data_IF_969417417133
#
_entry.id   IF_969417417133
#
_cell.length_a   1.000
_cell.length_b   1.000
_cell.length_c   1.000
_cell.angle_alpha   90.00
_cell.angle_beta   90.00
_cell.angle_gamma   90.00
#
_symmetry.space_group_name_H-M   'P 1'
#
loop_
_entity.id
_entity.type
_entity.pdbx_description
1 polymer ?
#
# COMPACT_ATOMS: atom_id res chain seq x y z
N UNK A 1 -24.59 41.89 30.66
CA UNK A 1 -23.47 40.87 31.70
C UNK A 1 -22.75 39.85 30.48
N UNK A 2 -21.64 39.64 30.65
CA UNK A 2 -20.60 39.60 29.19
C UNK A 2 -20.10 38.39 28.43
N UNK A 3 -20.48 38.99 27.35
CA UNK A 3 -20.34 37.37 26.02
C UNK A 3 -18.92 37.41 26.11
N UNK A 4 -17.99 37.69 26.56
CA UNK A 4 -16.43 38.16 26.29
C UNK A 4 -15.59 36.64 25.94
N UNK A 5 -15.94 35.68 26.83
CA UNK A 5 -15.55 34.55 27.14
C UNK A 5 -15.13 33.24 26.29
N UNK A 6 -15.84 33.24 24.82
CA UNK A 6 -16.03 32.32 24.33
C UNK A 6 -15.00 32.52 23.33
N UNK A 7 -14.73 33.45 22.93
CA UNK A 7 -13.35 33.96 21.36
C UNK A 7 -12.33 33.45 21.79
N UNK A 8 -11.68 33.48 22.77
CA UNK A 8 -10.12 32.86 23.32
C UNK A 8 -9.90 31.48 23.05
N UNK A 9 -11.13 30.47 23.86
CA UNK A 9 -10.92 29.05 23.66
C UNK A 9 -11.21 28.79 22.08
N UNK A 10 -12.07 29.37 21.24
CA UNK A 10 -11.99 28.55 19.80
C UNK A 10 -10.23 29.06 18.99
N UNK A 11 -9.92 30.27 19.53
CA UNK A 11 -8.75 30.51 18.41
C UNK A 11 -7.47 30.11 19.12
N UNK A 12 -7.18 29.69 20.45
CA UNK A 12 -6.38 28.38 20.90
C UNK A 12 -6.24 26.88 20.41
N UNK A 13 -7.67 26.44 20.28
CA UNK A 13 -7.86 25.39 20.20
C UNK A 13 -7.30 24.80 18.48
N UNK A 14 -7.69 26.24 17.54
CA UNK A 14 -7.48 26.17 15.87
C UNK A 14 -6.00 26.92 15.93
N UNK A 15 -5.36 27.36 17.02
CA UNK A 15 -3.52 27.95 16.78
C UNK A 15 -3.23 26.18 17.07
N UNK A 16 -3.49 25.51 18.15
CA UNK A 16 -3.00 24.16 18.33
C UNK A 16 -3.48 23.00 17.34
N UNK A 17 -4.41 23.33 16.53
CA UNK A 17 -4.37 22.55 15.04
C UNK A 17 -3.32 22.70 14.20
N UNK A 18 -3.52 24.16 13.81
CA UNK A 18 -2.56 24.57 12.74
C UNK A 18 -0.97 24.09 13.16
N UNK A 19 -0.89 24.00 14.54
CA UNK A 19 0.72 24.17 14.07
C UNK A 19 0.87 22.03 14.47
N UNK A 20 0.14 21.17 14.86
CA UNK A 20 0.13 19.85 14.55
C UNK A 20 -0.26 19.37 12.85
N UNK A 21 -0.25 20.32 12.30
CA UNK A 21 -0.57 20.00 10.66
C UNK A 21 0.89 20.32 10.11
N UNK A 22 1.64 21.47 10.51
CA UNK A 22 2.38 22.15 10.11
C UNK A 22 3.77 21.29 10.16
N UNK A 23 3.72 20.31 11.25
CA UNK A 23 4.85 19.17 11.40
C UNK A 23 5.20 18.31 10.17
N UNK A 24 4.32 17.76 9.23
CA UNK A 24 4.28 16.85 8.15
C UNK A 24 6.07 17.16 7.49
N UNK A 25 6.78 16.87 7.70
CA UNK A 25 7.89 17.16 7.01
C UNK A 25 8.14 16.75 5.38
N UNK A 26 8.34 17.60 4.89
CA UNK A 26 8.22 17.51 3.18
C UNK A 26 9.09 16.21 2.35
N UNK A 27 8.29 15.40 1.75
CA UNK A 27 8.72 14.67 1.50
C UNK A 27 8.65 15.23 -0.41
N UNK A 28 10.48 15.03 -0.62
CA UNK A 28 10.95 15.34 -2.12
C UNK A 28 10.38 14.90 -2.79
N UNK A 29 9.29 15.72 -3.57
CA UNK A 29 9.32 14.99 -5.12
C UNK A 29 10.57 14.44 -6.26
N UNK A 30 10.16 13.18 -6.95
CA UNK A 30 11.04 13.25 -7.65
C UNK A 30 9.73 12.41 -8.95
N UNK A 31 10.41 13.22 -9.81
CA UNK A 31 9.34 12.95 -11.58
C UNK A 31 9.21 12.14 -12.31
N UNK A 32 8.07 12.07 -13.34
CA UNK A 32 7.83 10.98 -14.30
C UNK A 32 7.80 9.47 -14.18
N UNK A 33 6.87 8.83 -14.15
CA UNK A 33 5.82 7.53 -15.18
C UNK A 33 6.62 6.69 -15.86
N UNK A 34 5.87 5.84 -16.43
CA UNK A 34 4.65 5.72 -16.78
C UNK A 34 3.72 4.31 -16.66
N UNK A 35 2.00 4.64 -17.17
CA UNK A 35 1.25 3.96 -16.46
C UNK A 35 1.50 2.70 -16.88
N UNK A 36 1.22 1.47 -16.41
CA UNK A 36 0.53 0.08 -16.98
C UNK A 36 -0.81 -0.36 -15.61
N UNK A 37 -1.98 0.02 -16.81
CA UNK A 37 -2.73 -0.62 -16.28
C UNK A 37 -2.70 -2.24 -16.30
N UNK A 38 -3.01 -3.01 -15.17
CA UNK A 38 -3.54 -4.24 -14.52
C UNK A 38 -4.38 -4.43 -12.99
N UNK A 39 -5.20 -5.20 -13.41
CA UNK A 39 -6.22 -5.76 -12.09
C UNK A 39 -5.23 -6.19 -11.01
N UNK A 40 -5.39 -5.75 -9.74
CA UNK A 40 -4.76 -7.10 -8.32
C UNK A 40 -6.16 -7.30 -8.28
N UNK A 41 -6.64 -8.60 -8.73
CA UNK A 41 -7.48 -9.52 -7.60
C UNK A 41 -6.48 -10.58 -6.80
N UNK A 42 -6.87 -10.12 -5.03
CA UNK A 42 -6.33 -10.58 -4.49
C UNK A 42 -7.06 -12.06 -4.18
N UNK A 43 -6.82 -13.39 -4.60
CA UNK A 43 -6.67 -14.70 -4.17
C UNK A 43 -5.62 -15.17 -3.43
N UNK A 44 -5.75 -15.44 -2.31
CA UNK A 44 -4.66 -16.17 -1.37
C UNK A 44 -5.17 -17.90 -1.78
N UNK A 45 -4.23 -18.51 -2.19
CA UNK A 45 -3.86 -19.93 -2.37
C UNK A 45 -2.20 -20.03 -2.05
N UNK A 46 -2.15 -20.94 -1.67
CA UNK A 46 -0.61 -21.12 -0.94
C UNK A 46 0.04 -21.84 -2.39
N UNK A 47 1.47 -21.59 -2.46
CA UNK A 47 2.67 -22.18 -3.79
C UNK A 47 3.18 -23.23 -2.61
N UNK A 48 2.35 -24.94 -3.20
CA UNK A 48 3.28 -25.71 -3.41
C UNK A 48 4.13 -25.68 -4.23
N UNK A 49 5.38 -26.01 -3.74
CA UNK A 49 6.36 -26.76 -4.62
C UNK A 49 6.13 -27.89 -6.10
N UNK A 50 5.93 -27.20 -7.23
CA UNK A 50 6.14 -27.72 -8.85
C UNK A 50 7.54 -27.81 -8.92
N UNK A 51 8.40 -28.35 -8.60
CA UNK A 51 9.63 -29.00 -9.49
C UNK A 51 8.89 -28.90 -10.95
N UNK A 52 9.64 -28.78 -11.74
CA UNK A 52 9.12 -28.69 -13.37
C UNK A 52 10.46 -28.54 -14.17
N UNK A 53 11.01 -30.35 -14.39
CA UNK A 53 12.26 -29.90 -15.18
C UNK A 53 12.02 -30.17 -16.52
N UNK A 54 12.12 -29.29 -17.51
CA UNK A 54 12.47 -29.53 -19.14
C UNK A 54 13.06 -30.45 -19.58
N UNK A 55 12.01 -31.92 -20.22
CA UNK A 55 12.70 -32.42 -21.17
C UNK A 55 12.97 -31.73 -22.42
N UNK A 56 13.86 -32.36 -23.34
CA UNK A 56 14.27 -31.97 -24.51
C UNK A 56 13.46 -30.91 -25.61
N UNK A 57 14.36 -30.49 -26.55
CA UNK A 57 14.36 -30.22 -27.92
C UNK A 57 15.32 -29.46 -28.60
N UNK A 58 16.21 -30.13 -29.67
CA UNK A 58 16.82 -29.98 -30.57
C UNK A 58 18.62 -29.30 -30.15
N UNK A 59 19.34 -30.75 -30.55
CA UNK A 59 20.84 -30.43 -31.39
C UNK A 59 21.24 -31.05 -32.26
N UNK A 60 21.04 -30.62 -33.57
CA UNK A 60 21.11 -31.43 -34.94
C UNK A 60 22.74 -31.82 -35.00
N UNK A 61 22.96 -32.34 -35.61
CA UNK A 61 23.91 -32.95 -36.68
C UNK A 61 25.35 -33.35 -36.52
N UNK A 62 25.80 -34.64 -36.13
CA UNK A 62 26.90 -35.24 -35.89
C UNK A 62 27.24 -35.42 -37.57
N UNK A 63 28.61 -34.99 -37.74
CA UNK A 63 29.45 -35.16 -38.38
C UNK A 63 29.95 -36.91 -39.00
N UNK A 64 29.90 -37.35 -39.51
CA UNK A 64 30.93 -38.77 -39.82
C UNK A 64 32.26 -38.31 -39.88
N UNK A 65 33.05 -38.43 -38.75
CA UNK A 65 34.26 -38.70 -39.19
C UNK A 65 35.22 -39.78 -39.63
N UNK A 66 35.13 -40.14 -40.55
CA UNK A 66 35.99 -41.38 -40.96
C UNK A 66 37.79 -41.01 -41.31
N UNK A 67 38.22 -40.87 -40.21
CA UNK A 67 39.94 -40.89 -40.17
C UNK A 67 40.71 -42.31 -39.61
N UNK A 68 41.25 -42.63 -40.61
CA UNK A 68 42.51 -44.02 -40.38
C UNK A 68 43.02 -43.34 -38.76
N UNK A 69 43.10 -44.39 -38.31
CA UNK A 69 44.06 -43.96 -36.85
C UNK A 69 45.63 -44.31 -37.57
N UNK A 70 46.31 -43.83 -36.90
CA UNK A 70 48.06 -43.55 -36.89
C UNK A 70 48.58 -43.02 -35.71
N UNK A 71 49.49 -43.98 -35.06
CA UNK A 71 49.85 -43.84 -33.32
C UNK A 71 50.61 -42.35 -33.61
N UNK A 72 50.88 -41.70 -32.70
CA UNK A 72 51.88 -40.70 -32.37
C UNK A 72 51.37 -39.63 -31.40
N UNK A 73 51.46 -39.45 -30.23
CA UNK A 73 51.64 -38.40 -28.84
C UNK A 73 50.54 -38.75 -28.12
N UNK A 74 50.21 -39.64 -27.17
CA UNK A 74 49.84 -39.57 -25.77
C UNK A 74 49.58 -38.47 -25.13
N UNK A 75 50.18 -37.42 -25.43
CA UNK A 75 50.17 -36.47 -24.27
C UNK A 75 49.42 -35.36 -24.20
N UNK A 76 48.43 -35.04 -25.38
CA UNK A 76 47.36 -33.92 -25.76
C UNK A 76 46.61 -33.83 -25.80
N UNK A 77 45.80 -35.10 -25.15
CA UNK A 77 43.84 -35.16 -24.97
C UNK A 77 43.81 -34.49 -23.19
N UNK A 78 45.00 -35.35 -22.48
CA UNK A 78 44.67 -34.79 -20.93
C UNK A 78 44.45 -33.45 -21.14
N UNK A 79 45.16 -32.71 -21.29
CA UNK A 79 45.39 -31.50 -21.29
C UNK A 79 43.55 -30.44 -21.42
N UNK A 80 43.43 -31.38 -22.42
CA UNK A 80 41.82 -30.52 -22.76
C UNK A 80 40.80 -30.81 -22.32
N UNK A 81 40.72 -32.49 -21.31
CA UNK A 81 39.74 -32.65 -20.50
C UNK A 81 39.84 -31.46 -19.41
N UNK A 82 41.50 -31.65 -18.53
CA UNK A 82 41.78 -30.57 -17.54
C UNK A 82 41.22 -29.12 -17.74
N UNK A 83 41.06 -28.90 -19.05
CA UNK A 83 40.82 -27.46 -19.60
C UNK A 83 39.51 -27.27 -19.33
N UNK A 84 38.25 -28.60 -20.04
CA UNK A 84 37.12 -28.89 -19.40
C UNK A 84 36.66 -28.79 -18.43
N UNK A 85 37.54 -29.39 -17.48
CA UNK A 85 37.26 -29.88 -15.90
C UNK A 85 37.60 -28.47 -14.80
N UNK A 86 38.17 -27.40 -15.32
CA UNK A 86 38.72 -26.25 -14.81
C UNK A 86 37.65 -25.48 -15.11
N UNK A 87 37.03 -25.48 -16.65
CA UNK A 87 35.77 -24.27 -17.17
C UNK A 87 34.48 -24.43 -16.02
N UNK A 88 34.35 -26.15 -15.83
CA UNK A 88 33.01 -26.01 -15.44
C UNK A 88 32.74 -25.76 -13.66
N UNK A 89 34.16 -26.26 -12.89
CA UNK A 89 34.61 -26.24 -11.67
C UNK A 89 34.34 -24.42 -11.64
N UNK A 90 34.72 -23.41 -12.56
CA UNK A 90 34.44 -21.87 -12.52
C UNK A 90 33.10 -21.65 -12.79
N UNK A 91 32.30 -22.11 -13.76
CA UNK A 91 31.28 -22.17 -13.74
C UNK A 91 29.94 -22.52 -12.47
N UNK A 92 30.50 -23.80 -11.62
CA UNK A 92 29.73 -23.76 -10.78
C UNK A 92 29.62 -22.84 -9.91
N UNK A 93 31.06 -22.27 -9.50
CA UNK A 93 31.81 -21.26 -8.41
C UNK A 93 30.52 -20.07 -8.62
N UNK A 94 30.78 -19.86 -10.28
CA UNK A 94 30.32 -18.44 -9.99
C UNK A 94 28.39 -18.68 -9.97
N UNK A 95 27.66 -20.18 -10.55
CA UNK A 95 26.43 -20.12 -10.16
C UNK A 95 26.11 -20.01 -8.28
N UNK A 96 26.97 -20.67 -8.16
CA UNK A 96 27.11 -20.74 -6.77
C UNK A 96 27.09 -19.31 -5.55
N UNK A 97 28.08 -18.40 -6.27
CA UNK A 97 27.78 -16.89 -6.00
C UNK A 97 26.41 -16.70 -6.21
N UNK A 98 25.88 -16.75 -7.56
CA UNK A 98 24.48 -16.17 -8.08
C UNK A 98 23.57 -16.50 -7.36
N UNK A 99 23.55 -17.82 -6.86
CA UNK A 99 22.98 -18.31 -5.90
C UNK A 99 22.43 -17.19 -4.39
N UNK A 100 23.63 -17.52 -4.04
CA UNK A 100 23.98 -16.67 -2.67
C UNK A 100 23.68 -15.02 -2.49
N UNK A 101 23.99 -14.57 -4.06
CA UNK A 101 23.34 -12.99 -4.24
C UNK A 101 22.11 -12.94 -4.19
N UNK A 102 21.33 -13.65 -4.87
CA UNK A 102 19.97 -13.62 -5.15
C UNK A 102 19.17 -14.40 -3.85
N UNK A 103 19.53 -15.60 -2.52
CA UNK A 103 18.88 -15.44 -1.52
C UNK A 103 19.38 -14.16 -0.91
N UNK A 104 19.92 -13.88 -0.66
CA UNK A 104 20.39 -12.69 0.03
C UNK A 104 19.42 -11.64 0.03
N UNK A 105 19.34 -11.02 -2.13
CA UNK A 105 18.37 -10.41 -1.89
C UNK A 105 16.56 -10.76 -1.61
N UNK A 106 16.64 -11.85 -1.62
CA UNK A 106 14.98 -12.55 -1.56
C UNK A 106 14.97 -12.06 0.07
N UNK A 107 16.02 -12.21 0.75
CA UNK A 107 15.99 -11.65 2.19
C UNK A 107 15.81 -10.60 2.78
N UNK A 108 16.21 -9.83 2.25
CA UNK A 108 16.42 -7.83 1.67
C UNK A 108 14.90 -7.48 1.56
N UNK A 109 14.09 -8.02 0.43
CA UNK A 109 13.08 -8.10 0.15
C UNK A 109 11.92 -7.94 1.01
N UNK A 110 11.98 -9.84 1.63
CA UNK A 110 11.00 -9.76 2.31
C UNK A 110 11.14 -8.98 3.86
N UNK A 111 12.34 -8.75 4.46
CA UNK A 111 12.12 -7.74 5.29
C UNK A 111 11.88 -6.49 4.94
N UNK A 112 11.97 -5.75 3.94
CA UNK A 112 11.93 -4.76 3.49
C UNK A 112 10.05 -4.59 2.82
N UNK A 113 9.42 -5.56 2.64
CA UNK A 113 7.76 -5.68 3.15
C UNK A 113 7.26 -6.09 4.05
N UNK A 114 8.15 -6.97 4.76
CA UNK A 114 7.18 -6.96 6.37
C UNK A 114 7.53 -5.51 6.94
N UNK A 115 8.21 -4.83 7.17
CA UNK A 115 8.34 -3.47 7.26
C UNK A 115 7.47 -2.39 6.66
N UNK A 116 7.65 -2.81 5.41
CA UNK A 116 6.32 -1.55 5.09
C UNK A 116 4.91 -1.87 5.90
N UNK A 117 4.46 -3.59 5.20
CA UNK A 117 3.17 -3.89 5.85
C UNK A 117 2.99 -3.84 7.29
N UNK A 118 4.10 -3.66 8.12
CA UNK A 118 4.13 -3.08 9.58
C UNK A 118 3.41 -1.89 9.46
N UNK A 119 3.91 -0.62 8.83
CA UNK A 119 4.01 0.79 8.42
C UNK A 119 2.05 0.46 8.07
N UNK A 120 1.97 0.06 7.44
CA UNK A 120 0.75 0.16 6.96
C UNK A 120 -0.16 -0.04 7.79
N UNK A 121 0.07 -1.20 8.51
CA UNK A 121 -1.20 -1.40 9.38
C UNK A 121 -1.13 -0.37 10.52
N UNK A 122 -0.07 -0.42 11.05
CA UNK A 122 -0.48 1.15 12.25
C UNK A 122 -0.79 1.93 11.59
N UNK A 123 -0.17 2.73 10.38
CA UNK A 123 -0.82 4.01 10.06
C UNK A 123 -2.43 3.40 9.38
N UNK A 124 -2.85 2.74 9.30
CA UNK A 124 -4.55 2.55 8.98
C UNK A 124 -5.03 2.19 10.23
N UNK A 125 -4.58 1.75 11.38
CA UNK A 125 -4.99 1.28 12.51
C UNK A 125 -5.13 2.51 13.44
N UNK A 126 -4.15 3.31 13.17
CA UNK A 126 -4.02 4.66 13.59
C UNK A 126 -5.30 5.88 12.67
N UNK A 127 -5.36 5.64 12.29
CA UNK A 127 -6.62 6.77 11.02
C UNK A 127 -7.78 6.27 11.34
N UNK A 128 -7.97 4.48 11.52
CA UNK A 128 -9.47 4.05 11.84
C UNK A 128 -9.74 4.52 13.49
N UNK A 129 -9.21 5.27 14.24
CA UNK A 129 -9.62 5.97 15.77
C UNK A 129 -10.03 6.79 15.75
N UNK A 130 -9.93 7.64 14.19
CA UNK A 130 -10.91 9.03 13.95
C UNK A 130 -11.51 9.35 13.04
N UNK A 131 -11.58 8.44 12.14
CA UNK A 131 -12.39 8.21 10.82
C UNK A 131 -13.38 6.46 10.67
N UNK A 132 -14.01 7.31 10.36
CA UNK A 132 -15.10 6.07 10.22
C UNK A 132 -15.00 5.18 8.77
N UNK A 133 -15.39 3.86 8.44
CA UNK A 133 -15.41 3.27 7.18
C UNK A 133 -15.60 4.02 6.18
N UNK A 134 -16.61 4.39 6.11
CA UNK A 134 -17.84 5.36 4.85
C UNK A 134 -16.49 6.61 4.72
N UNK A 135 -15.85 7.19 5.83
CA UNK A 135 -14.91 7.93 5.66
C UNK A 135 -13.82 7.82 5.00
N UNK A 136 -13.28 6.53 5.55
CA UNK A 136 -11.98 6.17 4.66
C UNK A 136 -12.46 5.95 3.16
N UNK A 137 -13.76 5.07 3.16
CA UNK A 137 -13.76 4.59 1.59
C UNK A 137 -14.05 6.42 0.52
N UNK A 138 -14.52 7.03 1.36
CA UNK A 138 -14.41 8.40 0.39
C UNK A 138 -13.02 8.95 0.23
N UNK A 139 -12.23 8.84 1.02
CA UNK A 139 -10.66 9.37 0.68
C UNK A 139 -10.41 8.40 -0.46
N UNK A 140 -10.10 7.29 -0.38
CA UNK A 140 -9.66 6.52 -1.36
C UNK A 140 -10.53 6.52 -2.66
N UNK A 141 -11.56 7.54 -2.60
CA UNK A 141 -12.46 7.79 -3.98
C UNK A 141 -12.67 8.75 -4.36
N UNK A 142 -11.94 9.31 -3.88
CA UNK A 142 -11.91 11.33 -3.40
C UNK A 142 -13.05 11.83 -3.41
N UNK A 143 -14.42 11.24 -3.37
CA UNK A 143 -15.57 11.95 -3.40
C UNK A 143 -16.70 10.70 -2.70
N UNK A 144 -17.91 11.21 -1.76
CA UNK A 144 -18.75 10.73 -1.41
C UNK A 144 -19.95 11.07 -2.21
N UNK A 145 -19.95 10.85 -3.38
CA UNK A 145 -20.93 11.16 -4.33
C UNK A 145 -21.95 9.58 -4.33
N UNK A 146 -22.99 9.76 -4.19
CA UNK A 146 -24.23 8.27 -4.23
C UNK A 146 -23.82 7.53 -2.94
N UNK A 147 -22.94 8.08 -1.93
CA UNK A 147 -22.44 6.92 -0.94
C UNK A 147 -23.51 7.33 0.28
N UNK A 148 -23.83 6.19 0.90
CA UNK A 148 -24.53 6.57 2.03
C UNK A 148 -23.66 6.57 3.05
N UNK A 149 -23.95 7.58 4.71
CA UNK A 149 -22.68 7.94 5.36
C UNK A 149 -23.52 7.04 6.55
N UNK A 150 -22.24 6.53 7.61
CA UNK A 150 -22.95 5.67 8.43
C UNK A 150 -23.20 6.38 9.37
N UNK A 151 -23.98 5.88 10.01
CA UNK A 151 -24.51 7.08 11.26
C UNK A 151 -23.35 7.14 12.61
N UNK A 152 -22.61 6.60 12.40
CA UNK A 152 -20.93 7.11 13.24
C UNK A 152 -20.73 8.45 12.78
N UNK A 153 -20.19 8.41 11.56
CA UNK A 153 -20.32 10.06 10.72
C UNK A 153 -20.96 11.14 10.66
N UNK A 154 -22.35 11.03 10.63
CA UNK A 154 -23.20 11.43 10.97
C UNK A 154 -23.19 11.83 12.37
N UNK A 155 -23.28 11.18 13.30
CA UNK A 155 -22.94 12.08 14.73
C UNK A 155 -21.93 12.65 14.86
N UNK A 156 -20.74 12.49 14.45
CA UNK A 156 -19.67 13.47 14.29
C UNK A 156 -19.81 14.83 13.66
N UNK A 157 -20.28 14.52 12.28
CA UNK A 157 -20.76 15.62 11.74
C UNK A 157 -21.71 17.14 12.67
N UNK A 158 -22.52 15.99 13.51
CA UNK A 158 -23.64 17.05 14.48
C UNK A 158 -23.05 17.27 14.85
N UNK A 159 -21.97 17.00 15.70
CA UNK A 159 -21.16 17.49 17.54
C UNK A 159 -20.30 18.23 17.00
N UNK A 160 -19.94 18.44 15.71
CA UNK A 160 -19.29 19.57 14.67
C UNK A 160 -19.63 20.61 14.64
N UNK A 161 -21.50 20.22 13.82
CA UNK A 161 -22.18 21.61 13.69
C UNK A 161 -22.95 21.87 15.03
N UNK A 162 -22.54 21.33 15.94
CA UNK A 162 -23.56 21.96 17.25
C UNK A 162 -22.46 22.94 17.56
N UNK A 163 -21.00 22.67 17.73
CA UNK A 163 -20.03 23.22 18.37
C UNK A 163 -19.80 24.31 17.91
N UNK A 164 -19.32 24.70 16.20
CA UNK A 164 -19.09 25.99 15.33
C UNK A 164 -20.04 26.34 14.41
N UNK A 165 -21.48 25.77 14.71
CA UNK A 165 -22.07 26.16 13.57
C UNK A 165 -22.38 25.76 12.08
N UNK A 166 -23.02 26.44 11.40
CA UNK A 166 -22.81 26.06 9.98
C UNK A 166 -21.63 26.53 9.08
N UNK A 167 -20.98 27.61 9.25
CA UNK A 167 -20.20 28.43 8.80
C UNK A 167 -18.94 27.37 9.07
N UNK A 168 -18.95 27.19 10.47
CA UNK A 168 -17.86 26.72 10.85
C UNK A 168 -17.54 24.98 10.16
N UNK A 169 -18.75 24.43 10.22
CA UNK A 169 -18.79 23.15 9.70
C UNK A 169 -18.31 23.09 7.89
N UNK A 170 -19.22 24.19 7.80
CA UNK A 170 -18.57 24.66 6.31
C UNK A 170 -17.07 24.44 5.82
N UNK A 171 -16.26 25.50 6.47
CA UNK A 171 -14.68 25.75 6.28
C UNK A 171 -14.18 24.14 7.00
N UNK A 172 -14.60 23.56 8.28
CA UNK A 172 -13.72 22.52 7.45
C UNK A 172 -14.16 21.18 6.56
N UNK A 173 -15.43 20.95 6.32
CA UNK A 173 -15.46 20.68 4.99
C UNK A 173 -14.56 20.83 3.73
N UNK A 174 -14.41 22.14 3.90
CA UNK A 174 -13.25 22.69 2.58
C UNK A 174 -12.06 22.30 2.58
N UNK A 175 -11.87 21.71 4.10
CA UNK A 175 -10.37 21.80 4.46
C UNK A 175 -10.32 20.09 4.36
N UNK A 176 -11.64 19.62 4.56
CA UNK A 176 -11.79 17.54 4.59
C UNK A 176 -13.34 17.51 3.66
N UNK A 177 -13.05 16.94 2.81
CA UNK A 177 -14.19 15.74 1.99
C UNK A 177 -14.95 15.20 2.67
N UNK A 178 -14.35 14.59 3.99
CA UNK A 178 -14.98 13.57 4.56
C UNK A 178 -16.30 13.94 5.37
N UNK A 179 -16.92 14.86 5.37
CA UNK A 179 -17.99 15.35 6.36
C UNK A 179 -19.27 15.01 5.62
N UNK A 180 -20.50 14.64 6.08
CA UNK A 180 -21.42 15.59 5.42
C UNK A 180 -21.49 16.46 5.17
N UNK A 181 -22.58 17.14 4.10
CA UNK A 181 -23.13 18.44 4.00
C UNK A 181 -23.95 19.03 4.88
N UNK A 182 -23.84 20.19 5.04
CA UNK A 182 -25.15 20.55 5.87
C UNK A 182 -27.06 20.16 5.80
N UNK A 183 -26.89 20.15 4.64
CA UNK A 183 -28.03 19.65 4.29
C UNK A 183 -28.46 18.14 4.16
N UNK A 184 -27.35 17.52 4.35
CA UNK A 184 -27.64 16.08 4.65
C UNK A 184 -27.38 15.83 6.03
N UNK A 185 -26.78 16.50 7.01
CA UNK A 185 -26.74 16.60 8.69
C UNK A 185 -28.51 16.87 8.62
N UNK A 186 -28.92 17.84 8.32
CA UNK A 186 -30.47 18.79 8.78
C UNK A 186 -31.58 17.65 8.56
N UNK A 187 -31.38 16.96 7.13
CA UNK A 187 -32.32 15.88 6.51
C UNK A 187 -32.32 14.86 7.28
N UNK A 188 -30.97 14.47 8.22
CA UNK A 188 -31.26 13.64 8.86
C UNK A 188 -31.91 14.26 9.94
N UNK A 189 -31.77 15.20 10.61
CA UNK A 189 -32.47 15.68 12.04
C UNK A 189 -33.92 15.45 12.12
N UNK A 190 -34.70 16.27 11.05
CA UNK A 190 -35.58 16.17 10.29
C UNK A 190 -36.79 14.79 9.95
N UNK A 191 -36.09 13.77 10.28
CA UNK A 191 -36.27 12.58 10.27
C UNK A 191 -36.63 12.29 11.95
N UNK A 192 -36.12 12.84 12.90
CA UNK A 192 -36.59 12.62 14.40
C UNK A 192 -37.74 13.72 14.74
N UNK A 193 -39.31 13.29 14.27
CA UNK A 193 -40.29 13.93 15.05
C UNK A 193 -40.19 13.49 16.59
N UNK A 194 -40.87 14.96 17.08
CA UNK A 194 -41.00 15.09 18.56
C UNK A 194 -42.60 14.85 18.38
N UNK A 195 -42.92 13.88 19.10
CA UNK A 195 -44.49 14.90 19.54
C UNK A 195 -44.64 15.22 20.66
N UNK A 196 -45.68 16.56 20.51
CA UNK A 196 -46.22 16.85 22.06
C UNK A 196 -46.27 16.11 22.81
N UNK A 197 -44.98 16.56 24.13
CA UNK A 197 -45.61 15.82 25.68
C UNK A 197 -44.02 15.61 25.88
N UNK A 198 -44.19 14.27 27.10
CA UNK A 198 -42.63 14.06 27.94
C UNK A 198 -42.14 13.54 26.51
N UNK A 199 -40.68 13.72 26.48
CA UNK A 199 -40.29 12.26 25.54
C UNK A 199 -39.58 11.63 26.87
N UNK A 200 -39.99 9.83 26.60
CA UNK A 200 -39.82 8.73 27.45
C UNK A 200 -38.29 8.04 27.06
N UNK A 201 -37.93 8.73 26.39
CA UNK A 201 -36.56 7.83 25.47
C UNK A 201 -36.03 8.90 25.08
N UNK A 202 -34.26 8.93 25.80
CA UNK A 202 -33.23 9.53 25.39
C UNK A 202 -31.89 8.70 24.70
#
# INVERSE_FOLDING_TARGET
MDGQGTGLLVQEVCQHLVVKLAGVDTIPAQESRPAVHKTIQDSEAPLQAKLYAPSSSDCDALPACSTTCSAGSSSSSLDADQAVVAALHKRIATLEECLNNMKRKVATLQQQKSRANRRNHELTRNIKKYLSPDQLQGMWTSSMRGKQWSTETIQKGLKLRLACGSRGCNAVRELAVLLPSERTLQRRVENYKFSPGILHEV
#
